data_IF_430923842280
#
_entry.id   IF_430923842280
#
_cell.length_a   1.000
_cell.length_b   1.000
_cell.length_c   1.000
_cell.angle_alpha   90.00
_cell.angle_beta   90.00
_cell.angle_gamma   90.00
#
_symmetry.space_group_name_H-M   'P 1'
#
loop_
_entity.id
_entity.type
_entity.pdbx_description
1 polymer ?
#
# COMPACT_ATOMS: atom_id res chain seq x y z
N UNK A 1 62.45 6.53 -45.95
CA UNK A 1 63.89 6.82 -45.45
C UNK A 1 64.51 6.29 -44.43
N UNK A 2 64.95 5.31 -44.88
CA UNK A 2 66.44 4.32 -43.86
C UNK A 2 65.97 4.36 -42.47
N UNK A 3 65.66 3.01 -41.78
CA UNK A 3 66.50 3.12 -40.68
C UNK A 3 68.40 2.91 -40.14
N UNK A 4 68.37 2.81 -38.97
CA UNK A 4 68.93 1.51 -38.93
C UNK A 4 69.09 1.40 -37.61
N UNK A 5 69.31 -0.02 -37.10
CA UNK A 5 69.34 -1.10 -35.77
C UNK A 5 70.87 -0.46 -35.74
N UNK A 6 71.14 -0.53 -34.42
CA UNK A 6 72.11 -1.09 -33.56
C UNK A 6 71.20 -1.76 -32.11
N UNK A 7 71.76 -2.90 -31.56
CA UNK A 7 72.83 -3.94 -31.34
C UNK A 7 74.22 -3.54 -29.73
N UNK A 8 74.06 -3.74 -28.61
CA UNK A 8 74.63 -4.18 -28.01
C UNK A 8 73.74 -4.74 -26.10
N UNK A 9 74.12 -5.66 -25.51
CA UNK A 9 75.49 -6.29 -25.74
C UNK A 9 75.70 -6.34 -23.89
N UNK A 10 75.94 -7.62 -23.66
CA UNK A 10 75.97 -8.41 -22.15
C UNK A 10 76.68 -7.48 -21.34
N UNK A 11 76.87 -7.41 -20.47
CA UNK A 11 77.15 -7.90 -18.86
C UNK A 11 76.69 -7.85 -17.43
N UNK A 12 77.24 -8.81 -16.46
CA UNK A 12 76.76 -8.94 -15.29
C UNK A 12 77.10 -8.40 -14.32
N UNK A 13 77.01 -7.85 -13.04
CA UNK A 13 77.44 -8.41 -11.78
C UNK A 13 76.72 -7.81 -10.47
N UNK A 14 75.37 -8.17 -9.72
CA UNK A 14 75.69 -7.95 -8.35
C UNK A 14 75.59 -6.44 -7.64
N UNK A 15 74.39 -6.48 -6.94
CA UNK A 15 74.54 -7.03 -5.52
C UNK A 15 72.86 -6.89 -5.12
N UNK A 16 72.70 -8.38 -4.64
CA UNK A 16 71.50 -8.60 -3.79
C UNK A 16 71.59 -8.33 -2.55
N UNK A 17 70.66 -7.56 -2.21
CA UNK A 17 69.80 -7.61 -0.85
C UNK A 17 68.47 -6.90 -0.53
N UNK A 18 67.27 -6.83 -0.98
CA UNK A 18 66.58 -7.33 0.26
C UNK A 18 65.28 -7.66 -0.15
N UNK A 19 64.33 -8.51 0.15
CA UNK A 19 63.32 -9.20 0.03
C UNK A 19 62.45 -8.52 0.93
N UNK A 20 60.64 -8.39 0.47
CA UNK A 20 59.87 -8.15 1.26
C UNK A 20 58.85 -7.87 0.85
N UNK A 21 57.48 -8.79 0.70
CA UNK A 21 56.53 -8.76 0.30
C UNK A 21 55.94 -8.91 -1.38
N UNK A 22 56.39 -9.98 -1.76
CA UNK A 22 56.29 -10.92 -3.23
C UNK A 22 54.13 -10.76 -3.04
N UNK A 23 53.79 -9.80 -3.49
CA UNK A 23 52.44 -9.92 -4.16
C UNK A 23 53.01 -9.89 -5.95
N UNK A 24 53.11 -11.90 -5.62
CA UNK A 24 52.78 -12.06 -7.06
C UNK A 24 51.85 -11.82 -7.86
N UNK A 25 51.27 -10.77 -8.60
CA UNK A 25 50.73 -10.58 -9.59
C UNK A 25 51.33 -11.51 -10.32
N UNK A 26 50.57 -13.09 -11.19
CA UNK A 26 50.61 -13.20 -12.61
C UNK A 26 49.95 -12.74 -13.41
N UNK A 27 51.14 -12.06 -14.03
CA UNK A 27 50.45 -11.81 -15.48
C UNK A 27 50.57 -12.75 -16.38
N UNK A 28 48.64 -12.89 -16.65
CA UNK A 28 48.21 -14.03 -17.50
C UNK A 28 48.82 -13.23 -18.69
N UNK A 29 50.09 -13.87 -19.41
CA UNK A 29 50.39 -13.71 -21.06
C UNK A 29 49.78 -14.31 -22.02
N UNK A 30 48.84 -13.75 -22.66
CA UNK A 30 48.41 -14.46 -23.91
C UNK A 30 49.20 -14.80 -25.12
N UNK A 31 49.33 -15.87 -25.37
CA UNK A 31 51.07 -16.50 -26.33
C UNK A 31 50.15 -16.54 -27.66
N UNK A 32 48.89 -16.35 -27.71
CA UNK A 32 48.11 -16.92 -28.96
C UNK A 32 47.00 -15.88 -29.14
N UNK A 33 46.60 -15.15 -29.61
CA UNK A 33 45.16 -14.55 -29.35
C UNK A 33 43.77 -15.08 -30.49
N UNK A 34 44.53 -16.16 -31.16
CA UNK A 34 43.47 -16.71 -31.94
C UNK A 34 42.94 -17.71 -31.31
N UNK A 35 43.91 -18.80 -30.50
CA UNK A 35 43.77 -19.41 -29.64
C UNK A 35 42.77 -19.24 -27.98
N UNK A 36 43.08 -17.94 -27.92
CA UNK A 36 42.44 -16.92 -26.75
C UNK A 36 41.17 -17.19 -26.89
N UNK A 37 40.77 -16.32 -27.80
CA UNK A 37 39.22 -15.93 -28.42
C UNK A 37 38.62 -17.33 -28.99
N UNK A 38 38.97 -18.62 -29.16
CA UNK A 38 38.60 -19.31 -29.39
C UNK A 38 37.83 -19.99 -28.21
N UNK A 39 39.03 -19.94 -27.34
CA UNK A 39 38.62 -20.39 -26.10
C UNK A 39 37.41 -19.88 -25.03
N UNK A 40 37.56 -18.25 -25.02
CA UNK A 40 36.46 -17.43 -24.96
C UNK A 40 35.03 -17.63 -25.05
N UNK A 41 35.39 -18.31 -26.70
CA UNK A 41 33.88 -18.66 -27.57
C UNK A 41 33.11 -19.66 -26.82
N UNK A 42 34.20 -20.72 -26.18
CA UNK A 42 33.48 -21.72 -25.21
C UNK A 42 32.78 -21.85 -23.79
N UNK A 43 33.26 -20.94 -23.36
CA UNK A 43 32.89 -20.37 -22.40
C UNK A 43 31.12 -19.54 -22.11
N UNK A 44 30.75 -19.84 -20.40
CA UNK A 44 29.13 -19.34 -20.63
C UNK A 44 29.81 -18.29 -20.18
N UNK A 45 28.49 -17.52 -20.17
CA UNK A 45 28.53 -15.72 -19.76
C UNK A 45 28.93 -15.87 -18.41
N UNK A 46 28.31 -16.70 -17.75
CA UNK A 46 28.62 -16.66 -16.15
C UNK A 46 30.30 -16.78 -15.96
N UNK A 47 31.15 -17.60 -16.69
CA UNK A 47 32.32 -17.59 -16.99
C UNK A 47 32.97 -16.24 -17.46
N UNK A 48 32.52 -15.77 -18.48
CA UNK A 48 32.69 -14.64 -19.03
C UNK A 48 32.46 -13.71 -18.10
N UNK A 49 31.65 -13.45 -17.50
CA UNK A 49 31.66 -12.63 -16.27
C UNK A 49 32.44 -12.58 -14.88
N UNK A 50 32.57 -13.60 -14.32
CA UNK A 50 33.99 -13.59 -13.74
C UNK A 50 35.20 -13.55 -14.22
N UNK A 51 35.54 -14.10 -15.25
CA UNK A 51 36.85 -13.75 -15.61
C UNK A 51 37.17 -12.25 -15.97
N UNK A 52 36.07 -11.51 -16.49
CA UNK A 52 36.16 -10.03 -16.82
C UNK A 52 36.17 -9.47 -15.28
N UNK A 53 35.60 -9.66 -14.12
CA UNK A 53 35.65 -9.23 -12.64
C UNK A 53 37.55 -9.39 -12.06
N UNK A 54 37.74 -10.38 -12.85
CA UNK A 54 39.39 -10.61 -12.07
C UNK A 54 40.37 -10.17 -12.79
N UNK A 55 40.20 -10.16 -14.35
CA UNK A 55 41.28 -9.73 -15.24
C UNK A 55 40.57 -8.24 -15.52
N UNK A 56 39.91 -7.42 -15.17
CA UNK A 56 39.77 -6.43 -16.18
C UNK A 56 39.32 -5.83 -17.22
N UNK A 57 39.57 -7.33 -18.06
CA UNK A 57 38.85 -7.13 -19.36
C UNK A 57 37.69 -6.96 -20.03
N UNK A 58 37.39 -6.43 -21.09
CA UNK A 58 35.87 -6.70 -21.57
C UNK A 58 36.14 -7.68 -22.70
N UNK A 59 35.38 -8.60 -22.32
CA UNK A 59 35.05 -9.34 -23.23
C UNK A 59 33.63 -9.47 -23.95
N UNK A 60 33.80 -9.26 -25.68
CA UNK A 60 32.89 -8.95 -26.47
C UNK A 60 31.04 -9.53 -26.62
N UNK A 61 31.54 -10.99 -26.01
CA UNK A 61 30.09 -11.76 -25.60
C UNK A 61 29.65 -11.77 -24.16
N UNK A 62 30.55 -11.17 -23.29
CA UNK A 62 30.30 -11.08 -21.84
C UNK A 62 28.91 -9.84 -21.74
N UNK A 63 27.97 -10.24 -21.06
CA UNK A 63 26.88 -9.30 -20.72
C UNK A 63 26.55 -9.63 -19.09
N UNK A 64 27.19 -8.83 -18.48
CA UNK A 64 27.54 -8.98 -17.24
C UNK A 64 26.26 -9.05 -16.65
N UNK A 65 25.35 -8.27 -16.54
CA UNK A 65 24.14 -7.66 -15.80
C UNK A 65 23.44 -8.81 -16.27
N UNK A 66 23.42 -10.50 -16.60
CA UNK A 66 22.93 -10.90 -17.14
C UNK A 66 23.46 -11.77 -15.97
N UNK A 67 24.32 -11.92 -15.39
CA UNK A 67 24.70 -13.24 -14.36
C UNK A 67 24.13 -13.30 -13.25
N UNK A 68 23.40 -12.28 -12.84
CA UNK A 68 22.68 -11.96 -11.47
C UNK A 68 21.61 -12.81 -11.60
N UNK A 69 21.11 -13.11 -13.16
CA UNK A 69 19.92 -13.80 -13.09
C UNK A 69 20.56 -15.65 -13.62
N UNK A 70 21.76 -16.02 -13.45
CA UNK A 70 22.11 -16.96 -13.74
C UNK A 70 22.39 -17.71 -12.22
N UNK A 71 22.65 -19.00 -11.94
CA UNK A 71 22.60 -19.60 -11.02
C UNK A 71 24.14 -20.16 -10.90
N UNK A 72 24.19 -19.67 -9.57
CA UNK A 72 26.30 -19.89 -8.82
C UNK A 72 27.01 -21.42 -9.69
N UNK A 73 26.10 -22.19 -10.29
CA UNK A 73 26.87 -23.62 -11.01
C UNK A 73 27.59 -23.08 -12.30
N UNK A 74 28.18 -21.84 -12.89
CA UNK A 74 28.73 -21.94 -13.62
C UNK A 74 28.31 -21.86 -15.26
N UNK A 75 27.30 -22.21 -14.98
CA UNK A 75 26.51 -23.00 -16.08
C UNK A 75 25.29 -21.06 -16.47
N UNK A 76 24.95 -21.02 -17.36
CA UNK A 76 24.40 -20.29 -17.72
C UNK A 76 22.55 -20.66 -17.24
N UNK A 77 22.39 -21.27 -16.74
CA UNK A 77 20.97 -22.03 -16.03
C UNK A 77 20.11 -20.81 -15.31
N UNK A 78 19.43 -20.87 -15.81
CA UNK A 78 18.09 -19.38 -15.52
C UNK A 78 18.03 -19.82 -13.52
N UNK A 79 18.22 -18.92 -12.50
CA UNK A 79 17.64 -19.10 -11.26
C UNK A 79 16.05 -19.56 -11.23
N UNK A 80 16.20 -20.82 -10.56
CA UNK A 80 14.31 -20.52 -10.78
C UNK A 80 13.86 -20.92 -9.22
N UNK A 81 13.78 -22.08 -8.30
CA UNK A 81 12.89 -21.79 -7.03
C UNK A 81 14.70 -22.10 -6.05
N UNK A 82 14.51 -21.35 -5.01
CA UNK A 82 14.90 -21.75 -3.54
C UNK A 82 16.65 -20.70 -3.92
N UNK A 83 16.74 -19.83 -5.15
CA UNK A 83 17.90 -19.18 -5.87
C UNK A 83 18.68 -20.17 -6.55
N UNK A 84 18.07 -20.96 -6.85
CA UNK A 84 19.26 -22.19 -7.58
C UNK A 84 18.58 -22.37 -9.34
N UNK A 85 19.09 -22.98 -9.71
CA UNK A 85 18.71 -23.74 -11.03
C UNK A 85 18.19 -25.20 -10.60
N UNK A 86 17.43 -25.55 -11.85
CA UNK A 86 16.45 -26.99 -11.79
C UNK A 86 17.48 -28.13 -11.26
N UNK A 87 18.86 -28.24 -12.29
CA UNK A 87 19.65 -29.38 -12.39
C UNK A 87 20.61 -28.80 -10.59
N UNK A 88 21.30 -27.87 -9.49
CA UNK A 88 21.31 -27.38 -8.77
C UNK A 88 20.51 -27.91 -7.63
N UNK A 89 18.86 -27.68 -7.65
CA UNK A 89 18.17 -27.71 -6.65
C UNK A 89 17.85 -29.82 -6.78
N UNK A 90 17.84 -30.06 -7.89
CA UNK A 90 17.75 -31.57 -8.00
C UNK A 90 18.79 -32.53 -7.38
N UNK A 91 19.48 -32.13 -6.84
CA UNK A 91 20.94 -32.64 -5.96
C UNK A 91 20.70 -32.90 -4.38
N UNK A 92 19.12 -31.87 -4.10
CA UNK A 92 18.90 -31.32 -2.82
C UNK A 92 18.20 -32.53 -1.89
N UNK A 93 17.87 -32.65 -1.51
CA UNK A 93 16.85 -33.85 -0.70
C UNK A 93 15.48 -33.43 -0.68
N UNK A 94 15.33 -32.10 -0.89
CA UNK A 94 13.84 -31.66 -1.23
C UNK A 94 13.73 -31.32 -2.18
N UNK A 95 14.27 -31.58 -3.31
CA UNK A 95 14.00 -31.59 -4.48
C UNK A 95 12.64 -31.46 -5.04
N UNK A 96 11.57 -30.92 -5.78
CA UNK A 96 10.20 -31.04 -5.99
C UNK A 96 10.54 -31.39 -7.58
N UNK A 97 10.07 -32.37 -8.31
CA UNK A 97 9.89 -32.03 -9.96
C UNK A 97 8.81 -31.57 -10.10
N UNK A 98 8.18 -31.82 -9.47
CA UNK A 98 6.55 -31.23 -9.59
C UNK A 98 6.65 -29.83 -9.46
N UNK A 99 5.89 -28.99 -10.00
CA UNK A 99 5.40 -27.39 -9.70
C UNK A 99 3.95 -27.26 -10.32
N UNK A 100 2.85 -26.39 -9.35
CA UNK A 100 1.80 -25.84 -9.38
C UNK A 100 2.13 -24.99 -10.60
N UNK A 101 0.34 -24.80 -10.65
CA UNK A 101 0.44 -23.58 -12.03
C UNK A 101 1.01 -21.98 -11.53
N UNK A 102 0.44 -21.35 -10.55
CA UNK A 102 0.94 -20.33 -10.10
C UNK A 102 2.86 -20.23 -9.91
N UNK A 103 3.36 -21.30 -9.56
CA UNK A 103 4.94 -21.29 -9.61
C UNK A 103 5.20 -21.33 -11.45
N UNK A 104 4.84 -21.83 -12.42
CA UNK A 104 4.95 -22.09 -13.47
C UNK A 104 4.88 -20.58 -14.26
N UNK A 105 3.59 -20.50 -13.87
CA UNK A 105 3.45 -18.55 -14.29
C UNK A 105 4.65 -17.74 -13.87
N UNK A 106 4.41 -17.73 -12.58
CA UNK A 106 5.76 -16.68 -12.12
C UNK A 106 7.18 -17.09 -12.09
N UNK A 107 8.08 -18.02 -12.13
CA UNK A 107 9.13 -18.51 -12.44
C UNK A 107 9.33 -18.65 -13.59
N UNK A 108 9.21 -19.38 -14.34
CA UNK A 108 8.96 -19.59 -16.19
C UNK A 108 8.61 -18.78 -16.70
N UNK A 109 7.41 -17.38 -16.45
CA UNK A 109 6.85 -16.51 -17.13
C UNK A 109 5.72 -16.94 -18.26
N UNK A 110 5.10 -18.43 -17.98
CA UNK A 110 4.72 -18.38 -19.20
C UNK A 110 3.01 -17.84 -18.64
N UNK A 111 2.65 -17.68 -19.30
CA UNK A 111 0.48 -17.43 -19.55
C UNK A 111 0.32 -18.81 -20.02
N UNK A 112 -1.01 -18.38 -19.22
CA UNK A 112 -2.38 -20.00 -18.67
C UNK A 112 -1.92 -20.08 -20.42
N UNK A 113 -2.03 -19.91 -21.61
CA UNK A 113 -2.33 -20.29 -22.91
C UNK A 113 -1.23 -21.16 -23.28
N UNK A 114 0.47 -20.81 -23.13
CA UNK A 114 1.32 -21.24 -23.13
C UNK A 114 1.27 -22.82 -22.33
N UNK A 115 0.34 -22.64 -21.09
CA UNK A 115 0.64 -23.92 -20.05
C UNK A 115 -0.43 -24.64 -20.67
N UNK A 116 -0.79 -24.74 -21.74
CA UNK A 116 -1.85 -25.50 -22.74
C UNK A 116 -1.23 -26.23 -23.47
N UNK A 117 0.21 -26.26 -23.54
CA UNK A 117 1.26 -27.13 -24.17
C UNK A 117 1.93 -27.70 -23.57
N UNK A 118 2.16 -27.40 -22.54
CA UNK A 118 3.10 -28.46 -21.37
C UNK A 118 2.08 -29.53 -21.18
N UNK A 119 2.56 -30.86 -20.89
CA UNK A 119 2.61 -31.82 -20.32
C UNK A 119 1.94 -31.34 -18.61
N UNK A 120 0.78 -32.19 -18.33
CA UNK A 120 0.07 -31.61 -17.42
C UNK A 120 -0.36 -33.49 -16.52
N UNK A 121 -0.24 -33.27 -15.10
CA UNK A 121 -0.36 -34.35 -13.83
C UNK A 121 -1.64 -33.93 -13.24
N UNK A 122 -2.37 -34.60 -13.01
CA UNK A 122 -3.43 -34.02 -12.66
C UNK A 122 -3.65 -35.17 -10.89
N UNK A 123 -3.31 -34.61 -9.57
CA UNK A 123 -3.33 -35.26 -8.55
C UNK A 123 -4.68 -34.58 -7.64
N UNK A 124 -5.19 -35.50 -6.97
CA UNK A 124 -6.23 -34.50 -5.62
C UNK A 124 -7.18 -33.62 -6.14
N UNK A 125 -7.44 -33.18 -7.37
CA UNK A 125 -7.83 -31.82 -7.80
C UNK A 125 -6.78 -30.68 -7.93
N UNK A 126 -5.46 -30.46 -7.93
CA UNK A 126 -4.70 -30.12 -8.15
C UNK A 126 -3.79 -30.56 -9.99
N UNK A 127 -3.35 -29.44 -10.48
CA UNK A 127 -2.83 -29.58 -11.97
C UNK A 127 -1.08 -28.85 -11.60
N UNK A 128 -0.44 -29.84 -12.00
CA UNK A 128 0.84 -30.29 -11.86
C UNK A 128 1.59 -30.36 -12.88
N UNK A 129 2.76 -29.48 -13.05
CA UNK A 129 3.94 -29.25 -14.20
C UNK A 129 5.32 -30.03 -13.67
N UNK A 130 5.29 -30.47 -14.60
CA UNK A 130 7.10 -31.56 -14.69
C UNK A 130 7.83 -30.36 -14.68
N UNK A 131 9.00 -29.91 -13.88
CA UNK A 131 10.08 -29.03 -14.15
C UNK A 131 11.11 -29.06 -15.17
N UNK A 132 11.36 -30.28 -15.60
CA UNK A 132 11.71 -30.59 -16.85
C UNK A 132 11.65 -30.49 -18.22
N UNK A 133 10.08 -30.66 -18.26
CA UNK A 133 9.10 -30.07 -19.42
C UNK A 133 8.91 -29.10 -19.46
N UNK A 134 8.77 -28.16 -18.79
CA UNK A 134 8.51 -26.86 -17.87
C UNK A 134 10.47 -26.25 -18.56
N UNK A 135 11.17 -26.74 -18.19
CA UNK A 135 13.09 -25.93 -18.93
C UNK A 135 12.81 -26.29 -20.50
N UNK A 136 12.21 -27.47 -20.63
CA UNK A 136 12.56 -28.03 -22.66
C UNK A 136 11.63 -27.43 -23.27
N UNK A 137 10.30 -26.64 -22.58
CA UNK A 137 9.53 -25.97 -23.02
C UNK A 137 10.39 -24.59 -23.63
N UNK A 138 11.01 -24.22 -22.45
CA UNK A 138 11.86 -22.61 -22.55
C UNK A 138 12.55 -22.40 -23.37
N UNK A 139 13.55 -24.06 -23.34
CA UNK A 139 14.88 -23.79 -23.99
C UNK A 139 14.01 -23.57 -25.61
N UNK A 140 13.17 -24.35 -25.80
CA UNK A 140 12.03 -24.27 -27.45
C UNK A 140 12.01 -23.33 -27.75
N UNK A 141 11.34 -22.69 -26.66
CA UNK A 141 10.57 -21.02 -27.03
C UNK A 141 11.81 -19.90 -27.62
N UNK A 142 12.73 -20.40 -26.15
CA UNK A 142 13.74 -18.53 -26.50
C UNK A 142 15.25 -19.09 -27.28
N UNK A 143 14.77 -20.84 -27.79
CA UNK A 143 15.74 -21.33 -28.29
C UNK A 143 17.70 -21.51 -27.19
N UNK A 144 18.03 -21.12 -26.41
CA UNK A 144 18.54 -21.81 -25.69
C UNK A 144 18.41 -20.95 -24.57
N UNK A 145 19.25 -21.87 -23.22
CA UNK A 145 18.82 -20.94 -20.92
C UNK A 145 19.57 -19.68 -21.90
N UNK A 146 20.77 -19.27 -22.49
CA UNK A 146 20.86 -17.69 -22.27
C UNK A 146 19.52 -16.53 -23.09
N UNK A 147 19.23 -17.56 -24.00
CA UNK A 147 18.02 -16.39 -24.35
C UNK A 147 16.88 -16.52 -23.48
N UNK A 148 16.50 -17.69 -22.68
CA UNK A 148 15.87 -17.47 -21.72
C UNK A 148 16.00 -16.61 -21.00
N UNK A 149 17.51 -16.57 -20.33
CA UNK A 149 17.83 -15.59 -19.55
C UNK A 149 17.72 -14.24 -19.49
N UNK A 150 17.95 -13.93 -20.62
CA UNK A 150 18.14 -12.49 -21.42
C UNK A 150 16.56 -11.72 -21.10
N UNK A 151 15.47 -12.92 -21.50
CA UNK A 151 14.08 -12.49 -21.43
C UNK A 151 13.77 -12.27 -19.80
N UNK A 152 14.17 -13.16 -19.18
CA UNK A 152 13.79 -13.23 -17.22
C UNK A 152 14.52 -11.75 -16.77
N UNK A 153 15.43 -11.42 -17.53
CA UNK A 153 16.07 -9.89 -17.55
C UNK A 153 14.85 -8.89 -17.65
N UNK A 154 14.54 -9.15 -18.92
CA UNK A 154 13.50 -8.17 -19.96
C UNK A 154 12.50 -8.10 -19.02
N UNK A 155 11.84 -9.21 -18.65
CA UNK A 155 10.54 -9.23 -17.90
C UNK A 155 10.42 -8.54 -16.41
N UNK A 156 11.72 -8.63 -15.60
CA UNK A 156 12.28 -7.83 -14.37
C UNK A 156 12.51 -6.44 -14.90
N UNK A 157 13.25 -6.46 -15.55
CA UNK A 157 13.47 -4.34 -15.69
C UNK A 157 11.80 -3.96 -15.93
N UNK A 158 10.96 -4.19 -16.93
CA UNK A 158 9.89 -4.06 -17.33
C UNK A 158 8.87 -4.10 -15.94
N UNK A 159 8.97 -4.90 -15.28
CA UNK A 159 8.12 -5.26 -13.74
C UNK A 159 8.57 -3.99 -12.72
N UNK A 160 9.99 -3.81 -12.44
CA UNK A 160 10.31 -3.03 -11.51
C UNK A 160 10.16 -1.61 -12.40
N UNK A 161 10.26 -1.49 -13.41
CA UNK A 161 9.60 0.30 -13.98
C UNK A 161 8.13 0.68 -13.80
N UNK A 162 7.26 -0.57 -13.65
CA UNK A 162 5.45 -0.57 -13.38
C UNK A 162 5.54 -0.36 -12.04
N UNK A 163 6.41 -1.51 -11.45
CA UNK A 163 6.41 -0.58 -9.40
C UNK A 163 6.77 0.37 -9.39
N UNK A 164 7.78 0.99 -10.09
CA UNK A 164 8.66 2.77 -9.89
C UNK A 164 7.47 3.34 -10.54
N UNK A 165 6.80 3.37 -11.32
CA UNK A 165 5.49 4.15 -11.60
C UNK A 165 4.49 4.52 -10.14
N UNK A 166 4.17 3.22 -10.23
CA UNK A 166 3.13 3.08 -8.97
C UNK A 166 3.80 3.35 -7.59
N UNK A 167 4.88 3.13 -6.97
CA UNK A 167 5.28 4.09 -5.93
C UNK A 167 5.62 5.48 -6.52
N UNK A 168 5.52 5.89 -7.71
CA UNK A 168 5.57 7.30 -7.72
C UNK A 168 4.80 8.09 -7.41
N UNK A 169 3.37 7.76 -8.58
CA UNK A 169 2.42 7.68 -8.45
C UNK A 169 1.26 7.82 -6.47
N UNK A 170 1.91 6.74 -6.01
CA UNK A 170 1.37 6.84 -4.69
C UNK A 170 2.40 7.66 -3.77
N UNK A 171 3.12 7.88 -3.91
CA UNK A 171 4.26 8.99 -2.99
C UNK A 171 3.77 10.33 -3.89
N UNK A 172 3.07 10.33 -5.10
CA UNK A 172 2.57 12.37 -5.01
C UNK A 172 1.20 12.11 -4.64
N UNK A 173 0.07 11.14 -4.73
CA UNK A 173 -1.14 11.07 -3.41
C UNK A 173 -0.73 11.39 -1.93
N UNK A 174 0.17 10.78 -1.52
CA UNK A 174 0.79 11.24 0.07
C UNK A 174 1.35 12.65 -0.15
N UNK A 175 2.19 13.19 -0.73
CA UNK A 175 2.17 14.05 -0.49
C UNK A 175 1.47 15.48 -0.78
N UNK A 176 0.38 15.07 -1.49
CA UNK A 176 -0.59 16.17 -2.04
C UNK A 176 -1.91 15.95 -0.60
N UNK A 177 -1.92 14.50 0.25
CA UNK A 177 -2.66 14.45 1.22
C UNK A 177 -1.85 14.91 2.28
N UNK A 178 -0.69 15.03 2.15
CA UNK A 178 0.22 15.58 3.83
C UNK A 178 0.27 17.28 3.65
N UNK A 179 -0.09 17.83 2.19
CA UNK A 179 0.11 19.13 1.99
C UNK A 179 -1.18 19.72 2.58
N UNK A 180 -2.34 19.09 2.54
CA UNK A 180 -3.83 19.62 3.11
C UNK A 180 -3.69 19.84 4.80
N UNK A 181 -4.93 20.43 5.40
CA UNK A 181 -4.47 20.28 6.85
C UNK A 181 -4.26 19.07 7.23
N UNK A 182 -3.67 19.57 8.62
CA UNK A 182 -3.11 18.61 9.40
C UNK A 182 -3.98 17.64 10.43
N UNK A 183 -3.95 16.56 10.06
CA UNK A 183 -4.60 15.75 10.80
C UNK A 183 -5.85 14.99 9.48
N UNK A 184 -6.27 16.39 8.64
CA UNK A 184 -6.77 15.63 7.25
C UNK A 184 -6.67 14.25 6.71
N UNK A 185 -5.60 13.61 6.32
CA UNK A 185 -5.22 12.66 5.66
C UNK A 185 -6.13 11.36 6.82
N UNK A 186 -5.55 11.36 7.59
CA UNK A 186 -5.95 9.99 8.81
C UNK A 186 -7.58 10.09 9.30
N UNK A 187 -8.29 11.54 8.84
CA UNK A 187 -9.64 11.73 8.88
C UNK A 187 -10.58 10.93 7.64
N UNK A 188 -9.81 10.91 6.31
CA UNK A 188 -10.11 10.73 4.62
C UNK A 188 -10.02 9.25 4.73
N UNK A 189 -8.94 8.59 5.26
CA UNK A 189 -8.40 7.19 4.91
C UNK A 189 -9.53 6.83 6.00
N UNK A 190 -10.05 6.62 7.21
CA UNK A 190 -11.05 6.34 8.20
C UNK A 190 -12.74 6.57 7.90
N UNK A 191 -12.63 7.97 6.86
CA UNK A 191 -13.77 7.96 6.36
C UNK A 191 -14.18 7.55 4.80
N UNK A 192 -12.90 7.04 4.12
CA UNK A 192 -13.17 6.41 2.95
C UNK A 192 -13.49 7.74 1.82
N UNK A 193 -12.81 9.18 2.02
CA UNK A 193 -12.90 10.19 1.59
C UNK A 193 -11.39 9.77 0.13
N UNK A 194 -10.47 9.17 0.47
CA UNK A 194 -9.42 9.32 -0.47
C UNK A 194 -9.46 8.76 -2.06
N UNK A 195 -10.61 8.53 -2.34
CA UNK A 195 -11.20 8.09 -3.46
C UNK A 195 -11.62 9.06 -4.71
N UNK A 196 -11.98 9.92 -3.63
CA UNK A 196 -12.14 11.74 -4.23
C UNK A 196 -11.21 12.31 -4.88
N UNK A 197 -11.80 12.77 -6.10
CA UNK A 197 -10.59 14.18 -7.14
C UNK A 197 -10.24 14.94 -6.14
N UNK A 198 -8.97 15.19 -6.49
CA UNK A 198 -8.21 16.46 -5.63
C UNK A 198 -8.73 17.76 -5.40
N UNK A 199 -9.36 18.09 -6.21
CA UNK A 199 -10.24 19.25 -5.97
C UNK A 199 -11.52 19.47 -4.97
N UNK A 200 -12.32 17.78 -5.02
CA UNK A 200 -13.02 17.99 -4.22
C UNK A 200 -12.11 17.80 -2.42
N UNK A 201 -11.30 17.13 -2.88
CA UNK A 201 -10.37 16.92 -1.28
C UNK A 201 -10.04 18.21 -0.60
N UNK A 202 -9.83 19.07 -1.74
CA UNK A 202 -9.40 20.69 -1.06
C UNK A 202 -10.64 21.23 -0.50
N UNK A 203 -11.42 20.96 -1.29
CA UNK A 203 -12.65 22.02 -0.24
C UNK A 203 -13.24 20.88 0.68
N UNK A 204 -12.91 19.13 1.02
CA UNK A 204 -13.43 18.39 2.47
C UNK A 204 -12.42 18.90 3.68
N UNK A 205 -11.05 19.02 3.05
CA UNK A 205 -9.80 19.61 3.89
C UNK A 205 -9.98 21.33 4.88
N UNK A 206 -10.56 22.05 3.66
CA UNK A 206 -11.17 23.13 3.94
C UNK A 206 -12.38 22.95 5.29
N UNK A 207 -13.67 22.33 4.85
CA UNK A 207 -14.38 22.07 5.64
C UNK A 207 -14.14 20.91 6.99
N UNK A 208 -13.17 20.04 6.80
CA UNK A 208 -12.38 19.70 8.28
C UNK A 208 -12.34 20.78 8.99
N UNK A 209 -11.58 21.79 8.40
CA UNK A 209 -11.02 22.75 9.20
C UNK A 209 -11.67 23.14 10.11
N UNK A 210 -13.00 23.67 9.46
CA UNK A 210 -14.00 25.01 9.71
C UNK A 210 -14.49 23.90 10.94
N UNK A 211 -14.74 22.89 10.40
CA UNK A 211 -15.39 21.84 11.55
C UNK A 211 -14.75 21.49 12.73
N UNK A 212 -13.66 21.28 12.72
CA UNK A 212 -13.06 21.05 13.92
C UNK A 212 -13.05 22.14 14.69
N UNK A 213 -12.45 23.18 14.41
CA UNK A 213 -12.33 24.62 14.84
C UNK A 213 -13.78 24.98 15.41
N UNK A 214 -15.05 25.29 14.87
CA UNK A 214 -16.19 25.15 15.64
C UNK A 214 -16.83 24.14 16.80
N UNK A 215 -16.24 22.75 16.70
CA UNK A 215 -16.55 21.79 17.52
C UNK A 215 -15.47 22.32 19.35
N UNK A 216 -13.96 22.16 18.74
CA UNK A 216 -12.69 22.01 19.83
C UNK A 216 -13.56 23.42 20.50
N UNK A 217 -14.15 24.99 19.98
CA UNK A 217 -14.80 26.17 20.68
C UNK A 217 -15.77 25.60 21.60
N UNK A 218 -16.29 24.35 21.65
CA UNK A 218 -17.31 24.18 22.44
C UNK A 218 -17.15 23.06 23.00
N UNK A 219 -15.78 22.76 23.28
CA UNK A 219 -15.00 21.51 23.68
C UNK A 219 -15.46 20.23 23.56
N UNK A 220 -15.73 20.06 22.00
CA UNK A 220 -16.00 18.79 21.43
C UNK A 220 -14.76 18.29 20.38
N UNK A 221 -14.74 16.88 20.08
CA UNK A 221 -14.00 16.60 19.55
C UNK A 221 -14.66 15.86 17.90
N UNK A 222 -13.81 16.43 16.88
CA UNK A 222 -14.30 15.72 15.76
C UNK A 222 -13.89 14.42 15.71
N UNK A 223 -15.47 13.62 15.38
CA UNK A 223 -15.04 12.21 15.54
C UNK A 223 -15.43 11.45 13.78
N UNK A 224 -14.60 10.75 13.08
CA UNK A 224 -14.94 9.75 12.21
C UNK A 224 -16.25 9.06 11.78
N UNK A 225 -16.33 8.44 13.18
CA UNK A 225 -18.09 7.68 12.98
C UNK A 225 -19.01 8.63 13.08
N UNK A 226 -19.15 9.79 13.26
CA UNK A 226 -20.42 10.75 12.81
C UNK A 226 -20.45 10.75 11.94
N UNK A 227 -21.76 10.56 11.15
CA UNK A 227 -22.35 10.56 10.47
C UNK A 227 -22.43 11.76 9.66
N UNK A 228 -23.31 12.75 10.63
CA UNK A 228 -23.70 14.21 10.50
C UNK A 228 -22.40 14.93 10.07
N UNK A 229 -21.64 14.35 10.77
CA UNK A 229 -19.69 15.36 10.46
C UNK A 229 -19.02 14.86 9.17
N UNK A 230 -19.05 13.48 8.85
CA UNK A 230 -18.71 13.31 7.46
C UNK A 230 -19.72 13.62 6.50
N UNK A 231 -20.96 13.86 6.17
CA UNK A 231 -21.61 14.42 5.18
C UNK A 231 -21.57 15.84 5.59
N UNK A 232 -21.60 16.73 6.67
CA UNK A 232 -20.51 18.11 6.16
C UNK A 232 -19.33 18.13 5.72
N UNK A 233 -18.60 17.05 5.91
CA UNK A 233 -17.38 16.98 5.71
C UNK A 233 -17.27 16.89 3.64
N UNK A 234 -17.37 15.46 3.76
CA UNK A 234 -17.92 15.25 2.07
C UNK A 234 -18.81 15.97 1.19
N UNK A 235 -20.01 16.50 1.84
CA UNK A 235 -21.21 16.95 0.62
C UNK A 235 -21.14 18.25 0.82
N UNK A 236 -20.56 18.69 2.21
CA UNK A 236 -21.10 20.81 2.72
C UNK A 236 -22.81 20.53 2.98
N UNK A 237 -23.50 19.55 3.15
CA UNK A 237 -24.93 18.86 3.89
C UNK A 237 -24.71 20.30 5.14
N UNK A 238 -25.90 20.84 5.36
CA UNK A 238 -26.18 21.43 6.92
C UNK A 238 -25.37 22.61 7.18
N UNK A 239 -25.47 23.43 7.88
CA UNK A 239 -25.06 24.98 8.12
C UNK A 239 -24.28 24.49 9.73
N UNK A 240 -22.54 24.48 9.73
CA UNK A 240 -22.07 24.10 10.43
C UNK A 240 -22.16 24.59 12.12
N UNK A 241 -22.69 25.90 12.01
CA UNK A 241 -23.50 25.58 13.67
C UNK A 241 -25.45 24.71 14.02
N UNK A 242 -25.37 24.20 13.19
CA UNK A 242 -26.71 22.93 13.46
C UNK A 242 -25.43 22.02 13.52
N UNK A 243 -24.65 21.55 12.64
CA UNK A 243 -24.07 20.64 13.14
C UNK A 243 -23.63 20.37 14.09
N UNK A 244 -22.59 21.52 14.59
CA UNK A 244 -22.31 21.56 16.18
C UNK A 244 -23.01 21.66 17.11
N UNK A 245 -24.44 22.07 17.25
CA UNK A 245 -25.29 22.36 18.16
C UNK A 245 -25.83 20.91 18.02
N UNK A 246 -26.38 20.31 17.17
CA UNK A 246 -26.69 18.70 17.12
C UNK A 246 -25.50 17.90 17.84
N UNK A 247 -24.39 17.48 17.57
CA UNK A 247 -23.56 17.35 17.49
C UNK A 247 -22.90 17.22 19.83
N UNK A 248 -23.07 18.29 20.14
CA UNK A 248 -22.95 18.96 21.59
C UNK A 248 -24.48 18.56 21.95
N UNK A 249 -25.46 17.90 21.65
CA UNK A 249 -26.81 17.74 22.13
C UNK A 249 -26.59 16.35 22.54
N UNK A 250 -26.47 15.70 21.28
CA UNK A 250 -25.84 14.29 21.46
C UNK A 250 -24.81 14.24 22.29
N UNK A 251 -23.94 14.62 22.58
CA UNK A 251 -22.87 14.54 23.71
C UNK A 251 -23.86 14.60 25.00
N UNK A 252 -24.49 15.51 25.36
CA UNK A 252 -25.35 15.60 26.33
C UNK A 252 -26.06 14.47 26.70
N UNK A 253 -26.96 14.64 25.83
CA UNK A 253 -27.91 13.09 25.73
C UNK A 253 -26.91 11.89 26.39
N UNK A 254 -26.09 11.64 25.63
CA UNK A 254 -25.34 10.21 25.51
C UNK A 254 -24.98 10.13 27.01
N UNK A 255 -23.77 11.47 27.39
CA UNK A 255 -23.17 10.92 29.01
C UNK A 255 -23.63 11.45 30.06
N UNK A 256 -24.66 12.58 30.00
CA UNK A 256 -25.73 13.09 31.09
C UNK A 256 -26.76 12.70 31.56
N UNK A 257 -27.33 12.02 30.56
CA UNK A 257 -28.73 11.43 30.77
C UNK A 257 -29.27 10.34 30.39
N UNK A 258 -30.19 9.61 30.37
CA UNK A 258 -30.39 8.19 30.47
C UNK A 258 -31.22 8.19 28.91
N UNK A 259 -31.07 8.84 27.98
CA UNK A 259 -31.63 9.04 26.56
C UNK A 259 -31.11 7.10 26.11
N UNK A 260 -29.91 7.23 26.12
CA UNK A 260 -29.27 5.73 25.32
C UNK A 260 -29.96 4.43 26.46
N UNK A 261 -30.37 4.92 27.26
CA UNK A 261 -31.31 3.36 27.69
C UNK A 261 -32.58 4.10 27.18
N UNK A 262 -33.22 4.77 26.82
CA UNK A 262 -34.49 4.60 26.63
C UNK A 262 -34.72 4.31 24.85
N UNK A 263 -33.80 4.76 24.45
CA UNK A 263 -33.17 4.37 22.64
C UNK A 263 -33.22 2.93 22.87
N UNK A 264 -32.57 2.20 23.96
CA UNK A 264 -32.23 0.75 23.67
C UNK A 264 -33.42 0.12 23.99
N UNK A 265 -34.48 0.65 24.86
CA UNK A 265 -35.75 -0.33 25.26
C UNK A 265 -36.47 -0.55 24.14
N UNK A 266 -36.38 0.41 23.28
CA UNK A 266 -37.63 0.55 22.12
C UNK A 266 -37.19 -0.37 21.19
N UNK A 267 -36.05 -0.85 20.57
CA UNK A 267 -35.01 -1.86 20.15
C UNK A 267 -35.73 -3.17 20.56
N UNK A 268 -36.07 -3.57 21.50
CA UNK A 268 -35.73 -4.62 21.66
C UNK A 268 -37.84 -5.10 21.92
N UNK A 269 -38.53 -3.89 21.91
CA UNK A 269 -39.79 -4.07 21.97
C UNK A 269 -40.02 -4.11 20.65
N UNK A 270 -39.76 -3.46 19.51
CA UNK A 270 -39.97 -3.14 17.87
C UNK A 270 -39.83 -4.18 17.14
N UNK A 271 -39.84 -5.86 17.72
CA UNK A 271 -39.44 -6.65 16.78
C UNK A 271 -40.69 -6.98 15.86
N UNK A 272 -41.48 -6.82 15.68
CA UNK A 272 -43.16 -6.85 15.10
C UNK A 272 -43.65 -6.24 14.18
N UNK A 273 -42.98 -4.92 13.37
CA UNK A 273 -43.74 -4.24 12.42
C UNK A 273 -42.51 -2.93 11.92
N UNK A 274 -43.07 -2.31 10.79
CA UNK A 274 -41.81 -1.42 10.24
C UNK A 274 -41.25 -0.58 11.48
N UNK A 275 -39.81 -0.81 11.52
CA UNK A 275 -38.69 -0.49 12.33
C UNK A 275 -38.45 1.27 12.41
N UNK A 276 -38.32 1.32 11.16
CA UNK A 276 -37.55 2.57 11.35
C UNK A 276 -37.98 3.52 11.64
N UNK A 277 -39.54 4.76 11.62
CA UNK A 277 -40.09 5.60 11.24
C UNK A 277 -40.87 5.56 12.80
N UNK A 278 -40.57 4.50 13.14
CA UNK A 278 -41.54 4.43 14.96
C UNK A 278 -40.09 4.41 15.37
N UNK A 279 -39.16 4.11 15.47
CA UNK A 279 -37.84 3.90 16.26
C UNK A 279 -37.69 5.41 16.37
N UNK A 280 -37.64 6.28 15.06
CA UNK A 280 -37.24 7.83 14.78
C UNK A 280 -37.71 8.83 15.84
N UNK A 281 -39.49 8.63 15.58
CA UNK A 281 -40.09 9.13 16.47
C UNK A 281 -40.25 9.06 18.00
N UNK A 282 -40.00 7.68 18.34
CA UNK A 282 -39.67 7.58 20.05
C UNK A 282 -38.31 8.15 20.19
N UNK A 283 -37.66 8.31 19.44
CA UNK A 283 -35.73 8.69 19.39
C UNK A 283 -36.26 10.16 19.81
N UNK A 284 -37.02 10.99 18.85
CA UNK A 284 -37.43 12.63 18.92
C UNK A 284 -37.77 12.82 20.33
N UNK A 285 -39.14 12.09 20.47
CA UNK A 285 -39.80 12.10 21.63
C UNK A 285 -39.55 12.25 23.24
N UNK A 286 -38.17 11.14 22.93
CA UNK A 286 -37.39 11.53 24.09
C UNK A 286 -35.77 11.97 24.52
N UNK A 287 -35.99 12.83 23.10
CA UNK A 287 -35.40 14.06 23.50
C UNK A 287 -36.24 15.56 23.60
N UNK A 288 -36.93 15.51 23.36
CA UNK A 288 -37.73 16.67 23.60
C UNK A 288 -38.49 16.53 25.25
N UNK A 289 -38.58 14.97 26.00
CA UNK A 289 -39.01 15.02 27.00
C UNK A 289 -37.50 15.35 27.91
N UNK A 290 -36.57 15.03 27.31
CA UNK A 290 -35.74 15.40 28.26
C UNK A 290 -35.01 16.74 28.28
N UNK A 291 -35.08 17.45 27.12
CA UNK A 291 -35.02 18.49 27.22
C UNK A 291 -35.81 19.63 28.03
N UNK A 292 -37.50 19.37 27.99
CA UNK A 292 -37.76 20.01 29.04
C UNK A 292 -37.56 19.56 30.68
N UNK A 293 -37.64 19.00 30.86
CA UNK A 293 -36.87 18.01 31.86
C UNK A 293 -35.36 18.63 32.89
N UNK A 294 -34.51 18.98 32.35
CA UNK A 294 -33.68 19.42 32.30
C UNK A 294 -33.70 21.39 32.29
N UNK A 295 -34.23 21.66 31.49
CA UNK A 295 -34.81 23.24 31.50
C UNK A 295 -35.73 23.13 33.10
N UNK A 296 -36.27 22.39 32.88
CA UNK A 296 -37.03 22.88 34.50
C UNK A 296 -35.91 22.56 35.53
N UNK A 297 -35.21 21.80 35.67
CA UNK A 297 -34.17 21.09 36.60
C UNK A 297 -32.22 20.92 35.83
N UNK A 298 -31.48 21.94 35.98
CA UNK A 298 -30.49 21.74 34.99
C UNK A 298 -29.82 20.39 36.09
N UNK A 299 -29.73 20.29 37.60
CA UNK A 299 -28.72 19.42 38.43
C UNK A 299 -27.83 19.86 38.27
N UNK A 300 -27.34 21.18 38.20
CA UNK A 300 -26.03 21.67 38.20
C UNK A 300 -25.15 21.94 36.92
N UNK A 301 -25.84 21.31 36.44
CA UNK A 301 -25.19 20.63 34.58
C UNK A 301 -25.24 22.27 33.89
N UNK A 302 -24.23 22.19 32.93
CA UNK A 302 -24.37 23.13 31.76
C UNK A 302 -25.28 22.35 30.92
N UNK A 303 -26.31 23.20 30.15
CA UNK A 303 -26.76 22.44 28.99
C UNK A 303 -26.62 22.75 27.62
N UNK A 304 -26.95 22.23 26.48
CA UNK A 304 -26.53 21.98 25.32
C UNK A 304 -27.23 23.84 24.71
N UNK A 305 -26.43 23.93 24.05
CA UNK A 305 -27.13 26.10 23.53
C UNK A 305 -28.79 25.44 23.01
N UNK A 306 -28.12 24.37 22.03
CA UNK A 306 -29.96 24.24 21.13
C UNK A 306 -31.01 24.53 22.50
N UNK A 307 -30.33 23.18 23.83
CA UNK A 307 -31.57 23.73 25.06
C UNK A 307 -31.64 24.97 25.41
N UNK A 308 -30.89 25.95 25.51
CA UNK A 308 -30.57 26.99 26.29
C UNK A 308 -31.72 28.27 24.72
N UNK A 309 -31.18 27.99 23.95
CA UNK A 309 -32.26 28.68 23.04
C UNK A 309 -33.71 28.27 23.23
N UNK A 310 -33.75 27.39 24.03
CA UNK A 310 -35.82 27.14 24.10
C UNK A 310 -36.26 27.24 25.59
N UNK A 311 -35.18 27.93 26.27
CA UNK A 311 -35.58 28.54 27.47
C UNK A 311 -36.97 29.59 28.00
N UNK A 312 -36.58 30.60 26.33
CA UNK A 312 -37.39 31.63 26.58
C UNK A 312 -38.80 30.78 26.49
N UNK A 313 -39.23 30.15 25.50
CA UNK A 313 -40.42 29.02 24.98
C UNK A 313 -40.51 28.96 26.05
N UNK A 314 -39.92 27.67 27.34
CA UNK A 314 -39.87 27.45 28.21
C UNK A 314 -41.00 27.82 29.46
N UNK A 315 -39.81 29.43 29.01
CA UNK A 315 -40.56 30.41 30.84
C UNK A 315 -42.24 30.52 30.07
N UNK A 316 -42.27 31.07 28.95
CA UNK A 316 -43.75 31.52 28.14
C UNK A 316 -44.75 29.96 28.70
N UNK A 317 -44.34 29.28 27.88
CA UNK A 317 -45.77 28.34 28.67
C UNK A 317 -45.82 28.02 29.89
N UNK A 318 -44.27 28.41 31.01
CA UNK A 318 -44.79 28.38 32.29
C UNK A 318 -45.72 29.62 33.17
N UNK A 319 -45.53 30.52 32.38
CA UNK A 319 -45.99 31.83 32.41
C UNK A 319 -47.79 32.34 32.24
N UNK A 320 -47.93 31.07 31.52
CA UNK A 320 -49.17 31.03 30.61
C UNK A 320 -50.07 30.21 31.18
N UNK A 321 -49.56 29.33 32.66
CA UNK A 321 -49.81 28.49 33.14
C UNK A 321 -49.94 26.90 32.37
N UNK A 322 -49.43 26.85 31.52
CA UNK A 322 -49.21 26.09 30.65
C UNK A 322 -48.36 24.68 31.59
N UNK A 323 -48.63 23.32 30.82
CA UNK A 323 -47.88 22.25 31.27
C UNK A 323 -46.49 21.99 30.09
N UNK A 324 -44.96 22.03 30.36
CA UNK A 324 -44.47 22.12 29.44
C UNK A 324 -44.45 20.93 29.06
N UNK A 325 -45.26 19.81 29.64
CA UNK A 325 -44.89 18.21 28.53
C UNK A 325 -46.02 18.11 27.24
N UNK A 326 -46.65 19.39 27.72
CA UNK A 326 -47.76 18.79 26.51
C UNK A 326 -47.36 20.02 25.73
N UNK A 327 -46.84 20.51 25.50
CA UNK A 327 -46.25 21.73 24.67
C UNK A 327 -44.50 21.45 24.25
N UNK A 328 -44.20 20.36 24.09
CA UNK A 328 -43.04 19.71 24.06
C UNK A 328 -42.07 20.22 22.53
N UNK A 329 -43.10 20.00 21.33
CA UNK A 329 -43.08 20.66 20.08
C UNK A 329 -42.57 22.06 20.00
N UNK A 330 -43.76 22.72 20.73
CA UNK A 330 -43.34 24.40 20.47
C UNK A 330 -42.16 24.75 21.42
N UNK A 331 -41.95 24.02 22.64
CA UNK A 331 -40.42 25.05 23.32
C UNK A 331 -38.92 23.70 22.58
N UNK A 332 -38.98 22.53 21.70
CA UNK A 332 -37.91 22.58 21.09
C UNK A 332 -38.44 23.19 19.69
N UNK A 333 -38.94 23.69 19.29
CA UNK A 333 -39.64 24.41 18.04
C UNK A 333 -38.58 25.00 17.08
N UNK A 334 -38.08 24.97 16.16
CA UNK A 334 -37.40 26.42 15.55
C UNK A 334 -37.77 27.84 16.10
N UNK A 335 -36.62 29.08 16.37
CA UNK A 335 -37.19 29.81 17.14
C UNK A 335 -37.78 30.79 15.95
N UNK A 336 -39.01 31.60 16.43
CA UNK A 336 -39.61 32.44 15.33
C UNK A 336 -38.48 33.25 14.93
N UNK A 337 -38.72 33.31 13.70
CA UNK A 337 -37.87 34.19 13.14
C UNK A 337 -38.55 35.63 13.03
N UNK A 338 -37.81 37.02 13.77
CA UNK A 338 -38.21 37.83 14.38
C UNK A 338 -37.80 38.77 12.85
#
# INVERSE_FOLDING_TARGET
>A
MNSPHRYGGDSITDTAQHASGSELYTHLCIVNENAFELILSYLSNQALAKLQTITGDNYPHCEPNLAQYCCSCQNDNPVMLSNMCRECESECDNYNPLVKKEVATTLYGLKVQDLAECPRYRRFNETLYSRIDLDNYMIQVYGSKMEWVREIARRDMVQRAIEAMQQHEQDEINVFMESLAPGFAMYASLSGLEDSNRNALVQCSQRYVELAVALNARGLQLRTDSELCQQYIALGSGGISSVVDTREEMEFLTTCTDYSRRCRRVTLDSQHGNPYGILQDYQEQAKLELCVAYLENPRGLKLPRRWECCRLRFEEVRQAGGNPLNELRYIYGPAKSE
#
